data_IF_242790324137
#
_entry.id   IF_242790324137
#
_cell.length_a   1.000
_cell.length_b   1.000
_cell.length_c   1.000
_cell.angle_alpha   90.00
_cell.angle_beta   90.00
_cell.angle_gamma   90.00
#
_symmetry.space_group_name_H-M   'P 1'
#
loop_
_entity.id
_entity.type
_entity.pdbx_description
1 polymer ?
#
# COMPACT_ATOMS: atom_id res chain seq x y z
N UNK A 1 -18.41 14.48 -2.93
CA UNK A 1 -17.07 15.05 -2.22
C UNK A 1 -17.34 16.87 -2.79
N UNK A 2 -16.07 16.82 -2.53
CA UNK A 2 -15.64 18.40 -2.96
C UNK A 2 -15.38 17.91 -4.60
N UNK A 3 -15.73 18.37 -5.73
CA UNK A 3 -15.58 18.11 -6.85
C UNK A 3 -14.20 18.30 -7.69
N UNK A 4 -14.12 20.04 -6.95
CA UNK A 4 -12.86 21.13 -7.51
C UNK A 4 -11.53 20.63 -7.37
N UNK A 5 -11.44 19.84 -7.74
CA UNK A 5 -9.80 19.32 -8.11
C UNK A 5 -9.18 20.39 -9.10
N UNK A 6 -7.76 20.38 -9.35
CA UNK A 6 -6.94 19.45 -8.93
C UNK A 6 -6.32 19.34 -7.62
N UNK A 7 -6.30 18.24 -6.98
CA UNK A 7 -5.69 17.80 -5.63
C UNK A 7 -3.94 17.33 -5.27
N UNK A 8 -3.37 17.65 -4.92
CA UNK A 8 -2.14 17.27 -4.29
C UNK A 8 -2.70 16.32 -3.28
N UNK A 9 -1.84 15.04 -3.37
CA UNK A 9 -1.73 14.17 -2.28
C UNK A 9 0.12 14.35 -1.99
N UNK A 10 0.36 14.16 -0.73
CA UNK A 10 1.32 14.12 -0.14
C UNK A 10 1.34 12.69 0.75
N UNK A 11 2.01 12.00 0.57
CA UNK A 11 2.05 10.66 2.24
C UNK A 11 3.00 10.50 2.68
N UNK A 12 2.90 10.15 3.92
CA UNK A 12 4.07 10.12 4.97
C UNK A 12 3.08 9.20 5.88
N UNK A 13 4.36 8.61 7.10
CA UNK A 13 4.09 7.65 8.50
C UNK A 13 4.86 8.60 9.20
N UNK A 14 3.88 8.52 10.34
CA UNK A 14 3.78 9.35 11.49
C UNK A 14 3.12 8.23 12.67
N UNK A 15 4.75 7.82 13.51
CA UNK A 15 4.18 7.01 14.56
C UNK A 15 3.51 5.73 14.23
N UNK A 16 4.09 4.74 13.17
CA UNK A 16 3.00 3.54 12.65
C UNK A 16 1.38 3.87 12.32
N UNK A 17 1.58 5.18 11.72
CA UNK A 17 -0.25 5.59 11.26
C UNK A 17 0.38 6.46 10.17
N UNK A 18 -0.19 6.19 8.27
CA UNK A 18 -0.11 6.56 7.24
C UNK A 18 -0.97 7.77 7.12
N UNK A 19 0.37 9.03 6.79
CA UNK A 19 -1.29 10.35 6.38
C UNK A 19 -1.43 11.12 4.98
N UNK A 20 -2.39 10.62 4.55
CA UNK A 20 -3.15 11.23 3.34
C UNK A 20 -3.56 12.78 3.85
N UNK A 21 -2.34 13.63 3.11
CA UNK A 21 -2.64 15.10 3.57
C UNK A 21 -3.33 15.62 2.04
N UNK A 22 -4.43 15.96 1.55
CA UNK A 22 -4.83 16.47 0.96
C UNK A 22 -4.77 17.95 0.48
N UNK A 23 -4.29 18.83 -0.44
CA UNK A 23 -4.26 20.04 -0.37
C UNK A 23 -5.25 20.50 -2.15
N UNK A 24 -5.07 21.25 -1.95
CA UNK A 24 -5.01 22.05 -3.63
C UNK A 24 -4.08 22.56 -4.22
N UNK A 25 -3.81 22.76 -5.29
CA UNK A 25 -2.99 23.05 -6.01
C UNK A 25 -2.17 24.10 -6.12
N UNK A 26 -2.66 25.23 -5.09
CA UNK A 26 -1.94 26.53 -4.44
C UNK A 26 -1.46 25.93 -3.16
N UNK A 27 -1.60 24.55 -2.48
CA UNK A 27 -0.92 24.46 -1.19
C UNK A 27 -2.22 24.56 0.15
N UNK A 28 -3.30 25.14 -0.23
CA UNK A 28 -4.41 25.12 -0.09
C UNK A 28 -4.76 24.18 0.89
N UNK A 29 -5.31 23.85 2.50
CA UNK A 29 -5.32 21.97 3.18
C UNK A 29 -6.75 21.91 2.44
N UNK A 30 -7.50 20.85 1.99
CA UNK A 30 -8.51 20.27 2.24
C UNK A 30 -8.67 19.24 3.39
N UNK A 31 -7.76 18.24 3.57
CA UNK A 31 -8.61 17.24 4.27
C UNK A 31 -7.31 16.64 4.79
N UNK A 32 -6.52 16.19 6.07
CA UNK A 32 -6.10 15.21 6.30
C UNK A 32 -6.68 14.25 7.07
N UNK A 33 -6.20 12.65 6.45
CA UNK A 33 -6.48 10.96 7.03
C UNK A 33 -5.58 10.85 7.61
N UNK A 34 -5.47 10.37 8.68
CA UNK A 34 -4.70 9.20 9.45
C UNK A 34 -5.18 8.08 10.09
N UNK A 35 -4.74 7.12 8.82
CA UNK A 35 -4.48 5.47 8.91
C UNK A 35 -4.18 4.86 9.84
N UNK A 36 -4.30 4.20 11.16
CA UNK A 36 -3.23 3.29 11.63
C UNK A 36 -2.76 2.05 10.83
N UNK A 37 -1.76 1.70 10.25
CA UNK A 37 -1.38 1.04 10.33
C UNK A 37 -1.19 -0.39 10.63
N UNK A 38 -1.46 -0.61 11.67
CA UNK A 38 -2.07 -1.70 12.51
C UNK A 38 -2.65 -3.32 11.69
N UNK A 39 -4.11 -2.19 11.28
CA UNK A 39 -4.66 -3.56 10.03
C UNK A 39 -3.42 -4.71 8.90
N UNK A 40 -2.68 -3.66 8.61
CA UNK A 40 -1.49 -3.85 7.39
C UNK A 40 -0.21 -4.67 7.89
N UNK A 41 -0.65 -5.09 9.61
CA UNK A 41 1.26 -5.51 9.87
C UNK A 41 0.95 -7.32 8.89
N UNK A 42 -0.13 -7.99 9.57
CA UNK A 42 0.10 -8.90 8.98
C UNK A 42 0.60 -9.54 7.73
N UNK A 43 0.17 -8.63 6.79
CA UNK A 43 -0.10 -8.68 5.27
C UNK A 43 1.18 -8.38 4.79
N UNK A 44 1.67 -6.85 5.33
CA UNK A 44 3.30 -6.78 5.28
C UNK A 44 4.76 -7.27 5.91
N UNK A 45 3.89 -8.45 6.82
CA UNK A 45 5.20 -9.34 7.32
C UNK A 45 5.18 -10.42 6.12
N UNK A 46 3.88 -10.95 5.72
CA UNK A 46 4.01 -12.01 4.71
C UNK A 46 4.41 -11.61 3.28
N UNK A 47 4.12 -10.38 3.22
CA UNK A 47 4.73 -9.65 1.91
C UNK A 47 6.20 -9.47 2.25
N UNK A 48 7.03 -9.12 2.91
CA UNK A 48 8.28 -9.18 3.08
C UNK A 48 9.05 -10.62 2.97
N UNK A 49 8.27 -11.39 4.18
CA UNK A 49 8.31 -12.89 4.49
C UNK A 49 8.65 -13.50 2.67
N UNK A 50 7.50 -13.62 1.67
CA UNK A 50 7.46 -13.84 0.38
C UNK A 50 8.56 -13.47 -0.87
N UNK A 51 8.83 -12.28 -0.29
CA UNK A 51 10.09 -11.31 -1.03
C UNK A 51 11.41 -11.59 -0.70
N UNK A 52 11.64 -12.15 0.34
CA UNK A 52 12.93 -13.15 0.30
C UNK A 52 12.73 -14.29 0.09
N UNK A 53 12.02 -15.15 0.07
CA UNK A 53 11.25 -16.73 -0.53
C UNK A 53 11.35 -16.33 -1.74
N UNK A 54 11.58 -15.30 -2.73
CA UNK A 54 11.13 -15.18 -4.13
C UNK A 54 12.80 -15.07 -3.98
N UNK A 55 13.75 -14.48 -3.50
CA UNK A 55 14.93 -14.52 -4.12
C UNK A 55 16.16 -15.36 -3.93
N UNK A 56 15.47 -16.07 -2.85
CA UNK A 56 16.41 -17.41 -2.73
C UNK A 56 15.75 -18.38 -3.87
N UNK A 57 14.28 -18.75 -4.40
CA UNK A 57 13.92 -19.27 -4.92
C UNK A 57 14.68 -18.73 -6.88
N UNK A 58 15.01 -17.72 -6.90
CA UNK A 58 15.50 -17.29 -8.28
C UNK A 58 17.06 -17.59 -8.50
N UNK A 59 17.58 -18.16 -7.41
CA UNK A 59 18.88 -18.99 -7.91
C UNK A 59 18.89 -20.22 -7.69
N UNK A 60 17.83 -20.84 -7.43
CA UNK A 60 17.84 -22.49 -7.49
C UNK A 60 16.64 -23.37 -7.59
N UNK A 61 15.20 -22.54 -7.48
CA UNK A 61 14.40 -23.33 -7.91
C UNK A 61 13.80 -23.35 -9.45
N UNK A 62 12.80 -24.28 -9.95
CA UNK A 62 12.09 -24.23 -10.44
C UNK A 62 11.29 -23.64 -11.09
N UNK A 63 11.33 -22.90 -12.79
CA UNK A 63 10.45 -21.79 -12.78
C UNK A 63 9.10 -22.10 -12.29
N UNK A 64 7.98 -22.68 -12.21
CA UNK A 64 7.18 -23.46 -11.82
C UNK A 64 7.01 -22.61 -10.29
N UNK A 65 8.34 -22.83 -9.75
CA UNK A 65 7.69 -22.46 -8.04
C UNK A 65 8.10 -20.94 -8.07
N UNK A 66 8.91 -20.73 -8.88
CA UNK A 66 9.32 -19.03 -8.23
C UNK A 66 7.81 -18.09 -9.42
N UNK A 67 7.10 -19.08 -9.95
CA UNK A 67 5.81 -18.67 -10.42
C UNK A 67 4.77 -18.22 -9.51
N UNK A 68 4.80 -19.87 -8.75
CA UNK A 68 4.16 -20.08 -7.61
C UNK A 68 3.99 -19.00 -6.46
N UNK A 69 5.31 -18.34 -6.19
CA UNK A 69 5.65 -17.56 -5.02
C UNK A 69 5.62 -16.39 -5.81
N UNK A 70 5.50 -15.87 -6.98
CA UNK A 70 5.27 -15.21 -7.67
C UNK A 70 3.82 -14.70 -7.39
N UNK A 71 2.74 -15.63 -7.81
CA UNK A 71 1.49 -15.82 -7.68
C UNK A 71 1.27 -15.32 -6.00
N UNK A 72 1.55 -15.63 -5.15
CA UNK A 72 1.62 -15.62 -4.08
C UNK A 72 1.89 -14.34 -3.93
N UNK A 73 2.91 -13.63 -4.16
CA UNK A 73 3.16 -11.87 -3.88
C UNK A 73 2.09 -11.45 -4.29
N UNK A 74 1.95 -11.51 -5.37
CA UNK A 74 0.56 -10.55 -6.27
C UNK A 74 -0.64 -11.11 -5.38
N UNK A 75 -1.12 -12.03 -4.68
CA UNK A 75 -2.68 -12.36 -3.85
C UNK A 75 -2.37 -11.11 -3.06
N UNK A 76 -0.77 -11.24 -1.94
CA UNK A 76 -0.69 -10.15 -0.27
C UNK A 76 -1.00 -8.96 -1.06
N UNK A 77 -0.64 -8.24 -2.39
CA UNK A 77 -0.62 -6.89 -2.68
C UNK A 77 -2.18 -7.13 -3.16
N UNK A 78 -2.63 -8.13 -3.78
CA UNK A 78 -4.57 -7.72 -3.66
C UNK A 78 -5.03 -7.50 -2.34
N UNK A 79 -4.57 -8.10 -0.75
CA UNK A 79 -5.02 -8.37 0.22
C UNK A 79 -4.70 -6.85 0.78
N UNK A 80 -3.74 -6.54 0.64
CA UNK A 80 -3.10 -4.72 1.66
C UNK A 80 -3.77 -3.95 0.47
N UNK A 81 -4.55 -4.23 -0.30
CA UNK A 81 -4.76 -3.17 -1.42
C UNK A 81 -6.74 -2.81 -1.08
N UNK A 82 -7.10 -3.85 -1.09
CA UNK A 82 -8.24 -4.18 -0.54
C UNK A 82 -8.29 -3.76 0.65
N UNK A 83 -7.68 -4.21 1.47
CA UNK A 83 -7.73 -3.63 3.45
C UNK A 83 -7.91 -2.06 2.88
N UNK A 84 -6.30 -1.69 2.32
CA UNK A 84 -6.85 -0.04 1.90
C UNK A 84 -8.15 0.61 1.79
N UNK A 85 -8.39 0.17 1.07
CA UNK A 85 -9.73 0.80 0.08
C UNK A 85 -10.82 0.48 1.28
N UNK A 86 -10.94 -0.50 1.65
CA UNK A 86 -11.73 -0.85 3.10
C UNK A 86 -11.67 0.77 4.05
N UNK A 87 -10.27 0.87 4.41
CA UNK A 87 -10.29 1.38 5.53
C UNK A 87 -10.37 3.18 5.49
N UNK A 88 -10.19 3.17 3.56
CA UNK A 88 -10.15 4.70 2.92
C UNK A 88 -12.12 4.60 2.98
N UNK A 89 -12.70 3.84 2.49
CA UNK A 89 -13.89 3.95 2.59
C UNK A 89 -14.95 5.20 3.21
N UNK A 90 -16.22 5.95 2.68
CA UNK A 90 -16.44 7.00 2.82
C UNK A 90 -15.56 8.12 3.61
N UNK A 91 -14.42 7.93 3.07
CA UNK A 91 -13.70 9.08 2.88
C UNK A 91 -12.79 9.59 1.87
N UNK A 92 -12.13 8.62 1.14
CA UNK A 92 -11.32 9.17 -0.07
C UNK A 92 -12.43 7.43 -1.09
N UNK A 93 -12.48 8.08 -2.19
CA UNK A 93 -12.45 6.81 -3.63
C UNK A 93 -11.37 6.34 -4.20
N UNK A 94 -10.92 5.53 -4.54
CA UNK A 94 -9.76 5.16 -4.94
C UNK A 94 -10.12 4.11 -6.02
N UNK A 95 -9.73 3.52 -7.30
CA UNK A 95 -10.17 2.53 -7.72
C UNK A 95 -8.63 1.44 -7.13
N UNK A 96 -8.65 0.58 -7.99
CA UNK A 96 -8.31 -0.55 -7.24
C UNK A 96 -6.61 -0.59 -7.63
N UNK A 97 -6.27 -0.14 -9.00
CA UNK A 97 -4.77 -0.08 -9.89
C UNK A 97 -4.26 0.96 -8.60
N UNK A 98 -4.85 2.47 -8.10
CA UNK A 98 -4.47 3.33 -7.19
C UNK A 98 -4.38 2.24 -6.32
N UNK A 99 -5.28 1.96 -5.34
CA UNK A 99 -5.14 1.14 -4.24
C UNK A 99 -3.57 0.68 -4.37
N UNK A 100 -2.95 -0.64 -5.24
CA UNK A 100 -2.47 -1.14 -5.56
C UNK A 100 -1.06 -0.69 -5.59
N UNK A 101 -0.93 0.82 -5.97
CA UNK A 101 0.07 1.52 -6.16
C UNK A 101 0.52 2.24 -5.11
N UNK A 102 -0.53 2.44 -4.05
CA UNK A 102 -0.12 3.33 -2.91
C UNK A 102 0.21 2.14 -1.87
N UNK A 103 -0.61 0.54 -1.70
CA UNK A 103 0.08 -0.39 -0.65
C UNK A 103 1.51 -0.62 -1.13
N UNK A 104 2.35 -0.13 -2.61
CA UNK A 104 3.49 -1.11 -2.35
C UNK A 104 4.11 0.29 -1.89
N UNK A 105 4.12 1.70 -2.10
CA UNK A 105 4.68 2.64 -1.15
C UNK A 105 4.39 2.64 0.36
N UNK A 106 3.16 2.01 0.86
CA UNK A 106 3.40 1.53 2.19
C UNK A 106 3.90 0.79 2.57
N UNK A 107 4.18 -0.40 2.02
CA UNK A 107 4.93 -1.55 1.62
C UNK A 107 6.52 -0.87 2.20
N UNK A 108 6.78 -0.10 1.29
CA UNK A 108 8.43 0.72 0.87
C UNK A 108 8.67 1.32 2.44
N UNK A 109 7.46 2.26 2.69
CA UNK A 109 7.40 3.23 4.03
C UNK A 109 7.59 2.27 5.04
N UNK A 110 7.27 1.71 5.12
CA UNK A 110 7.30 0.58 6.35
C UNK A 110 8.11 -0.15 6.79
N UNK A 111 9.09 -0.64 5.26
CA UNK A 111 10.34 -1.60 5.33
C UNK A 111 11.60 -0.60 6.27
N UNK A 112 11.43 -0.28 7.19
CA UNK A 112 12.68 -0.29 8.46
C UNK A 112 12.36 -1.25 9.15
N UNK A 113 13.72 -1.99 9.07
CA UNK A 113 14.16 -2.83 9.82
C UNK A 113 14.72 -1.83 11.34
#
# INVERSE_FOLDING_TARGET
GDDNGPYKLNLSVVEKRLVFNITREDDTPVVAHVLSLTPFKRVIKDYFMICESYYEAIRTSSPSQIEAIDMGRRGLHNEGSQTLMDRLDGKIEIDFDTARRLFTLICVLHWRG
#
